data_IF_383229437524
#
_entry.id   IF_383229437524
#
_cell.length_a   1.000
_cell.length_b   1.000
_cell.length_c   1.000
_cell.angle_alpha   90.00
_cell.angle_beta   90.00
_cell.angle_gamma   90.00
#
_symmetry.space_group_name_H-M   'P 1'
#
loop_
_entity.id
_entity.type
_entity.pdbx_description
1 polymer ?
#
# COMPACT_ATOMS: atom_id res chain seq x y z
N UNK A 1 -43.62 12.18 -18.06
CA UNK A 1 -43.58 10.86 -18.08
C UNK A 1 -41.80 10.27 -18.65
N UNK A 2 -41.57 9.76 -17.58
CA UNK A 2 -40.07 9.00 -18.06
C UNK A 2 -38.95 9.61 -17.66
N UNK A 3 -38.32 9.42 -16.14
CA UNK A 3 -37.25 9.52 -15.47
C UNK A 3 -36.64 7.94 -15.87
N UNK A 4 -35.63 7.94 -16.74
CA UNK A 4 -34.70 6.56 -17.07
C UNK A 4 -33.50 6.65 -16.47
N UNK A 5 -33.67 5.99 -15.26
CA UNK A 5 -32.25 5.16 -14.39
C UNK A 5 -31.07 4.95 -15.05
N UNK A 6 -30.39 5.91 -15.36
CA UNK A 6 -29.36 5.30 -15.75
C UNK A 6 -28.34 4.11 -14.57
N UNK A 7 -28.31 2.95 -15.68
CA UNK A 7 -28.08 1.45 -15.10
C UNK A 7 -26.47 1.43 -14.12
N UNK A 8 -26.82 0.97 -13.26
CA UNK A 8 -25.44 0.59 -12.04
C UNK A 8 -24.89 -1.14 -13.01
N UNK A 9 -23.94 -0.98 -12.65
CA UNK A 9 -23.24 -2.22 -12.59
C UNK A 9 -24.04 -3.46 -11.96
N UNK A 10 -23.29 -4.23 -11.63
CA UNK A 10 -23.35 -5.57 -10.64
C UNK A 10 -23.38 -5.10 -8.78
N UNK A 11 -22.69 -3.88 -8.50
CA UNK A 11 -22.30 -4.01 -7.65
C UNK A 11 -22.55 -2.55 -7.30
N UNK A 12 -23.67 -1.73 -8.10
CA UNK A 12 -24.59 -0.55 -7.42
C UNK A 12 -23.29 0.78 -7.93
N UNK A 13 -22.63 0.95 -8.92
CA UNK A 13 -21.34 2.13 -8.93
C UNK A 13 -21.91 2.56 -10.61
N UNK A 14 -21.83 4.05 -10.52
CA UNK A 14 -21.89 4.21 -12.05
C UNK A 14 -20.37 3.72 -12.56
N UNK A 15 -20.94 3.70 -14.18
CA UNK A 15 -20.04 3.14 -14.73
C UNK A 15 -19.08 4.30 -15.32
N UNK A 16 -17.51 3.73 -15.26
CA UNK A 16 -16.52 4.92 -15.49
C UNK A 16 -16.09 5.44 -17.22
N UNK A 17 -16.75 6.43 -17.26
CA UNK A 17 -15.71 6.89 -18.64
C UNK A 17 -14.27 6.79 -18.41
N UNK A 18 -13.39 6.81 -19.73
CA UNK A 18 -12.60 7.25 -19.81
C UNK A 18 -11.67 8.69 -20.44
N UNK A 19 -12.86 9.25 -20.51
CA UNK A 19 -12.87 10.59 -20.67
C UNK A 19 -12.26 11.01 -19.34
N UNK A 20 -11.87 12.43 -19.29
CA UNK A 20 -11.21 13.37 -18.45
C UNK A 20 -12.89 13.55 -17.94
N UNK A 21 -13.27 13.72 -16.78
CA UNK A 21 -14.27 13.66 -15.80
C UNK A 21 -15.28 12.62 -15.27
N UNK A 22 -15.84 12.15 -13.91
CA UNK A 22 -16.36 13.52 -13.02
C UNK A 22 -16.93 13.19 -11.93
N UNK A 23 -16.11 13.23 -10.10
CA UNK A 23 -16.40 12.88 -9.09
C UNK A 23 -16.81 13.92 -8.57
N UNK A 24 -17.57 14.36 -7.70
CA UNK A 24 -18.19 16.14 -6.64
C UNK A 24 -18.54 16.62 -7.55
N UNK A 25 -19.11 17.97 -6.55
CA UNK A 25 -19.91 18.64 -7.11
C UNK A 25 -19.14 20.03 -8.12
N UNK A 26 -19.16 19.44 -9.35
CA UNK A 26 -18.80 20.82 -10.00
C UNK A 26 -18.97 22.05 -10.24
N UNK A 27 -18.58 22.71 -9.57
CA UNK A 27 -18.88 24.20 -9.62
C UNK A 27 -17.97 24.83 -10.67
N UNK A 28 -17.10 24.48 -11.81
CA UNK A 28 -15.98 25.01 -12.57
C UNK A 28 -15.98 24.32 -13.58
N UNK A 29 -15.28 25.05 -14.49
CA UNK A 29 -15.08 24.54 -16.02
C UNK A 29 -13.33 23.90 -15.72
N UNK A 30 -13.06 23.11 -16.15
CA UNK A 30 -11.99 22.16 -16.41
C UNK A 30 -10.26 22.58 -15.62
N UNK A 31 -9.63 21.60 -15.24
CA UNK A 31 -8.72 21.32 -14.64
C UNK A 31 -7.00 22.35 -15.16
N UNK A 32 -7.05 23.18 -14.84
CA UNK A 32 -5.66 24.18 -15.00
C UNK A 32 -4.69 23.19 -14.59
N UNK A 33 -3.97 22.53 -14.63
CA UNK A 33 -2.45 22.37 -14.81
C UNK A 33 -2.18 23.80 -14.37
N UNK A 34 -1.94 24.49 -13.79
CA UNK A 34 -1.19 25.62 -13.63
C UNK A 34 0.38 25.02 -13.08
N UNK A 35 1.28 24.73 -14.57
CA UNK A 35 2.54 24.53 -14.15
C UNK A 35 3.82 26.53 -13.77
N UNK A 36 4.06 26.43 -12.41
CA UNK A 36 4.84 27.35 -12.59
C UNK A 36 6.38 26.86 -13.21
N UNK A 37 7.19 27.89 -13.60
CA UNK A 37 7.94 28.20 -14.77
C UNK A 37 9.41 27.19 -13.57
N UNK A 38 9.52 27.21 -11.79
CA UNK A 38 10.21 26.58 -11.13
C UNK A 38 9.35 25.66 -10.17
N UNK A 39 8.12 25.57 -10.42
CA UNK A 39 7.44 24.88 -9.23
C UNK A 39 7.03 23.93 -9.29
N UNK A 40 6.06 23.06 -8.60
CA UNK A 40 5.34 22.11 -8.59
C UNK A 40 3.76 21.86 -9.48
N UNK A 41 3.91 21.57 -10.43
CA UNK A 41 2.43 21.71 -11.24
C UNK A 41 1.17 21.30 -10.47
N UNK A 42 0.41 22.60 -10.17
CA UNK A 42 -1.07 22.36 -9.54
C UNK A 42 -2.01 21.83 -10.33
N UNK A 43 -2.66 20.97 -10.12
CA UNK A 43 -3.74 20.47 -10.27
C UNK A 43 -4.86 20.13 -9.92
N UNK A 44 -5.61 21.79 -10.54
CA UNK A 44 -6.57 21.92 -9.47
C UNK A 44 -7.73 21.35 -9.90
N UNK A 45 -8.38 20.20 -9.07
CA UNK A 45 -9.69 19.20 -9.47
C UNK A 45 -11.08 20.11 -9.16
N UNK A 46 -10.93 21.63 -9.51
CA UNK A 46 -12.24 22.25 -9.17
C UNK A 46 -13.08 22.26 -8.31
N UNK A 47 -12.57 21.38 -6.91
CA UNK A 47 -13.33 20.37 -5.63
C UNK A 47 -13.27 21.64 -4.87
N UNK A 48 -14.39 22.47 -4.39
CA UNK A 48 -14.44 23.52 -3.57
C UNK A 48 -15.54 22.47 -1.79
N UNK A 49 -14.93 22.03 -1.32
CA UNK A 49 -15.58 21.44 -0.19
C UNK A 49 -15.76 22.75 0.54
N UNK A 50 -17.07 22.13 1.69
CA UNK A 50 -17.50 23.31 2.49
C UNK A 50 -16.59 23.05 3.39
N UNK A 51 -16.18 24.45 3.93
CA UNK A 51 -15.02 24.90 4.94
C UNK A 51 -15.81 24.23 6.07
N UNK A 52 -14.97 23.36 6.98
CA UNK A 52 -15.55 23.41 8.28
C UNK A 52 -15.76 24.42 9.12
N UNK A 53 -16.65 23.89 10.31
CA UNK A 53 -16.64 25.03 11.29
C UNK A 53 -15.33 25.62 12.30
N UNK A 54 -14.91 24.87 12.34
CA UNK A 54 -13.52 24.93 13.12
C UNK A 54 -12.63 23.90 12.54
N UNK A 55 -11.19 23.62 12.92
CA UNK A 55 -10.33 22.85 12.42
C UNK A 55 -10.30 21.78 13.13
N UNK A 56 -9.83 21.18 12.22
CA UNK A 56 -10.09 19.28 12.35
C UNK A 56 -10.86 18.65 11.64
N UNK A 57 -10.95 17.05 11.80
CA UNK A 57 -11.29 16.45 10.73
C UNK A 57 -13.08 16.34 10.60
N UNK A 58 -13.32 16.66 9.17
CA UNK A 58 -14.37 16.97 8.92
C UNK A 58 -15.18 16.15 7.52
N UNK A 59 -16.22 15.53 7.19
CA UNK A 59 -16.83 15.32 6.28
C UNK A 59 -16.35 15.70 5.04
N UNK A 60 -16.13 16.57 4.74
CA UNK A 60 -15.77 17.85 3.72
C UNK A 60 -14.37 17.51 3.22
N UNK A 61 -13.31 16.94 3.99
CA UNK A 61 -12.42 17.08 4.33
C UNK A 61 -11.95 15.76 3.98
N UNK A 62 -12.28 15.09 4.35
CA UNK A 62 -12.64 13.49 4.16
C UNK A 62 -12.89 12.90 2.87
N UNK A 63 -13.76 13.70 2.36
CA UNK A 63 -14.25 13.35 0.94
C UNK A 63 -13.14 13.91 -0.41
N UNK A 64 -13.02 15.22 -0.35
CA UNK A 64 -11.70 15.64 -1.14
C UNK A 64 -10.08 15.03 -0.77
N UNK A 65 -9.98 14.36 0.17
CA UNK A 65 -8.91 13.63 0.70
C UNK A 65 -8.80 12.02 -0.12
N UNK A 66 -10.10 11.41 0.21
CA UNK A 66 -10.34 10.26 -0.82
C UNK A 66 -10.11 10.71 -2.27
N UNK A 67 -10.67 11.84 -2.57
CA UNK A 67 -11.12 12.56 -4.04
C UNK A 67 -9.13 12.10 -4.78
N UNK A 68 -8.65 12.88 -4.05
CA UNK A 68 -7.11 13.28 -4.50
C UNK A 68 -6.58 12.04 -4.68
N UNK A 69 -6.51 11.44 -4.02
CA UNK A 69 -5.76 10.15 -3.49
C UNK A 69 -5.82 9.15 -5.09
N UNK A 70 -7.67 9.15 -5.32
CA UNK A 70 -8.12 8.41 -6.60
C UNK A 70 -7.38 9.05 -7.63
N UNK A 71 -7.52 10.58 -7.86
CA UNK A 71 -6.97 11.10 -9.09
C UNK A 71 -5.16 11.09 -9.15
N UNK A 72 -4.67 10.81 -7.87
CA UNK A 72 -3.41 10.76 -8.38
C UNK A 72 -2.68 9.29 -8.67
N UNK A 73 -3.67 8.31 -8.69
CA UNK A 73 -3.47 7.52 -8.94
C UNK A 73 -3.86 7.07 -10.00
N UNK A 74 -5.04 7.31 -10.81
CA UNK A 74 -5.24 7.59 -12.05
C UNK A 74 -3.99 8.38 -12.62
N UNK A 75 -3.79 9.52 -12.57
CA UNK A 75 -2.61 9.75 -13.30
C UNK A 75 -1.15 9.18 -13.53
N UNK A 76 -0.95 8.67 -12.46
CA UNK A 76 -0.11 6.92 -12.71
C UNK A 76 -0.27 6.49 -13.75
N UNK A 77 -1.68 5.49 -13.25
CA UNK A 77 -2.20 4.60 -14.51
C UNK A 77 -1.99 4.83 -15.69
N UNK A 78 -2.17 5.87 -16.03
CA UNK A 78 -2.09 6.31 -17.26
C UNK A 78 -0.67 7.00 -18.09
N UNK A 79 0.24 7.17 -17.18
CA UNK A 79 1.37 7.15 -17.45
C UNK A 79 1.72 8.61 -17.31
N UNK A 80 0.31 9.88 -16.98
CA UNK A 80 0.61 11.26 -16.68
C UNK A 80 1.61 11.33 -15.84
N UNK A 81 1.83 10.67 -14.59
CA UNK A 81 2.57 10.73 -13.57
C UNK A 81 3.74 9.34 -13.36
N UNK A 82 4.61 9.80 -12.87
CA UNK A 82 5.91 8.37 -12.98
C UNK A 82 5.19 7.62 -11.15
N UNK A 83 5.10 7.74 -10.52
CA UNK A 83 4.70 7.27 -9.04
C UNK A 83 3.84 8.53 -8.31
N UNK A 84 3.03 7.97 -7.43
CA UNK A 84 1.71 8.86 -6.56
C UNK A 84 3.21 8.96 -4.74
N UNK A 85 2.91 10.38 -4.83
CA UNK A 85 3.62 10.33 -3.10
C UNK A 85 2.18 10.98 -2.10
N UNK A 86 1.90 10.55 -0.92
CA UNK A 86 0.76 10.80 -0.56
C UNK A 86 1.14 11.80 0.93
N UNK A 87 0.67 12.65 1.24
CA UNK A 87 0.47 13.66 2.08
C UNK A 87 -0.21 12.66 3.44
N UNK A 88 -0.27 12.97 4.74
CA UNK A 88 -1.06 12.09 5.62
C UNK A 88 -2.63 12.58 5.47
N UNK A 89 -3.19 11.53 5.97
CA UNK A 89 -4.93 11.71 5.83
C UNK A 89 -5.40 11.57 7.20
N UNK A 90 -6.51 11.87 7.36
CA UNK A 90 -7.31 11.84 8.57
C UNK A 90 -8.07 10.27 8.23
N UNK A 91 -7.58 9.43 9.42
CA UNK A 91 -8.79 8.46 8.96
C UNK A 91 -10.24 8.60 9.34
N UNK A 92 -10.05 9.75 10.70
CA UNK A 92 -11.32 10.24 11.30
C UNK A 92 -12.09 11.15 9.89
N UNK A 93 -11.91 11.65 9.13
CA UNK A 93 -12.22 12.49 8.44
C UNK A 93 -12.90 11.55 7.16
N UNK A 94 -12.23 10.52 6.91
CA UNK A 94 -12.50 9.63 5.96
C UNK A 94 -13.67 8.77 6.41
N UNK A 95 -13.80 8.30 7.58
CA UNK A 95 -15.23 7.77 8.35
C UNK A 95 -16.64 8.90 8.02
N UNK A 96 -15.88 10.12 8.57
CA UNK A 96 -17.13 11.25 8.96
C UNK A 96 -17.90 11.27 7.26
N UNK A 97 -16.71 10.88 6.79
CA UNK A 97 -17.03 11.04 4.69
C UNK A 97 -17.39 9.65 4.26
N UNK A 98 -18.14 8.76 5.06
CA UNK A 98 -18.51 7.35 5.13
C UNK A 98 -17.79 6.92 3.76
N UNK A 99 -16.24 6.97 3.81
CA UNK A 99 -15.20 6.49 3.12
C UNK A 99 -15.26 4.96 3.31
N UNK A 100 -15.27 3.73 2.89
CA UNK A 100 -15.24 2.61 2.72
C UNK A 100 -14.17 2.33 3.37
N UNK A 101 -12.31 2.46 3.10
CA UNK A 101 -10.99 2.52 3.63
C UNK A 101 -11.23 2.89 4.89
N UNK A 102 -10.09 2.38 5.75
CA UNK A 102 -9.66 2.64 6.65
C UNK A 102 -8.29 3.88 6.58
N UNK A 103 -7.63 3.24 5.50
CA UNK A 103 -6.78 4.23 5.25
C UNK A 103 -6.10 4.08 3.46
N UNK A 104 -4.97 4.90 3.63
CA UNK A 104 -4.05 4.69 1.69
C UNK A 104 -3.95 3.25 1.06
N UNK A 105 -3.54 2.32 2.75
CA UNK A 105 -2.61 0.86 2.18
C UNK A 105 -3.76 0.38 1.34
N UNK A 106 -5.06 0.37 2.23
CA UNK A 106 -6.69 -0.77 1.62
C UNK A 106 -7.22 0.08 0.01
N UNK A 107 -7.05 1.18 0.55
CA UNK A 107 -7.89 2.95 -1.08
C UNK A 107 -6.74 2.15 -1.99
N UNK A 108 -5.42 2.49 -1.52
CA UNK A 108 -4.33 1.75 -3.54
C UNK A 108 -4.12 0.35 -3.42
N UNK A 109 -4.64 -0.40 -2.74
CA UNK A 109 -4.18 -1.74 -3.16
C UNK A 109 -5.83 -1.97 -4.28
N UNK A 110 -7.14 -1.62 -3.57
CA UNK A 110 -8.28 -1.29 -4.23
C UNK A 110 -8.09 -0.85 -5.82
N UNK A 111 -7.50 0.63 -5.98
CA UNK A 111 -7.66 1.62 -6.93
C UNK A 111 -6.83 0.93 -7.85
N UNK A 112 -5.58 0.01 -7.56
CA UNK A 112 -4.74 -1.15 -8.28
C UNK A 112 -4.96 -2.49 -8.85
N UNK A 113 -6.34 -2.56 -8.37
CA UNK A 113 -6.83 -3.48 -8.19
C UNK A 113 -6.04 -5.23 -8.16
N UNK A 114 -5.17 -4.86 -6.81
CA UNK A 114 -5.10 -5.72 -6.16
C UNK A 114 -5.30 -6.05 -4.45
N UNK A 115 -5.15 -7.68 -4.20
CA UNK A 115 -5.78 -7.86 -3.03
C UNK A 115 -5.01 -7.57 -1.97
N UNK A 116 -4.90 -7.12 -0.69
CA UNK A 116 -4.55 -6.79 0.30
C UNK A 116 -3.23 -7.79 0.47
N UNK A 117 -3.58 -8.67 0.18
CA UNK A 117 -1.81 -10.20 0.56
C UNK A 117 -0.92 -9.52 -0.94
N UNK A 118 -1.19 -8.79 -2.02
CA UNK A 118 -0.09 -8.67 -2.83
C UNK A 118 0.36 -7.26 -2.75
N UNK A 119 -0.18 -6.68 -1.57
CA UNK A 119 0.88 -5.51 -1.14
C UNK A 119 1.59 -5.47 0.16
N UNK A 120 2.43 -4.81 0.16
CA UNK A 120 3.36 -4.61 1.63
C UNK A 120 3.62 -3.12 1.81
N UNK A 121 3.90 -3.28 3.23
CA UNK A 121 4.45 -1.83 4.11
C UNK A 121 5.98 -2.30 4.46
N UNK A 122 6.66 -1.10 3.56
CA UNK A 122 8.01 -1.36 3.67
C UNK A 122 8.45 0.17 4.36
N UNK A 123 8.99 0.39 5.13
CA UNK A 123 9.98 1.36 5.40
C UNK A 123 11.42 1.24 4.51
N UNK A 124 12.13 2.49 4.63
CA UNK A 124 12.88 2.73 3.61
C UNK A 124 13.93 3.80 4.15
N UNK A 125 15.52 3.42 4.83
CA UNK A 125 16.12 4.16 4.72
C UNK A 125 17.20 4.12 3.96
N UNK A 126 18.45 4.94 3.82
CA UNK A 126 19.50 4.83 3.22
C UNK A 126 20.36 3.14 3.99
N UNK A 127 20.54 2.95 4.94
CA UNK A 127 20.98 1.72 5.51
C UNK A 127 19.57 0.74 6.05
N UNK A 128 18.60 0.47 5.88
CA UNK A 128 17.64 -0.06 6.42
C UNK A 128 16.62 -0.12 5.63
N UNK A 129 16.02 -1.18 5.37
CA UNK A 129 14.30 -1.81 5.17
C UNK A 129 13.70 -2.44 5.62
N UNK A 130 12.54 -1.71 5.87
CA UNK A 130 11.79 -3.06 7.18
C UNK A 130 10.58 -3.00 6.24
N UNK A 131 10.26 -4.42 5.94
CA UNK A 131 8.94 -4.79 6.06
C UNK A 131 8.33 -5.38 7.09
N UNK A 132 6.77 -5.17 6.81
CA UNK A 132 5.83 -5.87 7.99
C UNK A 132 5.30 -7.19 7.27
N UNK A 133 5.27 -7.99 7.89
CA UNK A 133 4.37 -9.44 7.38
C UNK A 133 3.08 -9.20 7.69
N UNK A 134 2.75 -8.78 9.33
CA UNK A 134 0.92 -8.65 9.25
C UNK A 134 0.90 -6.40 9.93
N UNK A 135 0.07 -5.69 9.21
CA UNK A 135 -0.25 -5.05 9.61
C UNK A 135 -1.43 -4.62 10.22
N UNK A 136 -1.80 -3.28 10.77
CA UNK A 136 -3.03 -2.46 11.29
C UNK A 136 -3.84 -3.81 12.17
N UNK A 137 -3.35 -5.13 12.57
CA UNK A 137 -3.79 -6.11 13.44
C UNK A 137 -4.08 -6.05 15.49
N UNK A 138 -5.16 -6.42 15.97
CA UNK A 138 -4.66 -6.52 17.23
C UNK A 138 -3.73 -7.43 17.18
N UNK A 139 -3.15 -7.08 18.33
CA UNK A 139 -1.66 -7.89 18.52
C UNK A 139 -1.88 -9.80 18.63
N UNK A 140 -2.61 -9.99 19.40
CA UNK A 140 -3.54 -11.05 19.05
C UNK A 140 -4.07 -12.18 18.02
N UNK A 141 -4.31 -11.10 16.93
CA UNK A 141 -4.51 -11.29 15.82
C UNK A 141 -3.72 -11.47 14.69
N UNK A 142 -2.85 -10.06 15.29
CA UNK A 142 -1.59 -10.07 13.93
C UNK A 142 -0.71 -11.45 14.53
N UNK A 143 -0.52 -11.78 15.38
CA UNK A 143 0.24 -13.25 15.81
C UNK A 143 -0.29 -14.57 15.29
N UNK A 144 -1.65 -14.28 15.27
CA UNK A 144 -2.42 -15.60 14.70
C UNK A 144 -2.69 -15.90 13.32
N UNK A 145 -1.92 -15.00 12.54
CA UNK A 145 -2.19 -14.57 11.38
C UNK A 145 -0.94 -15.30 10.30
N UNK A 146 -0.10 -15.17 11.33
CA UNK A 146 1.15 -16.12 11.01
C UNK A 146 1.29 -16.97 10.36
N UNK A 147 1.58 -18.02 9.29
CA UNK A 147 1.15 -18.82 8.78
C UNK A 147 2.70 -19.30 7.68
N UNK A 148 2.75 -20.19 7.36
CA UNK A 148 4.45 -20.34 6.62
C UNK A 148 4.06 -19.50 5.36
N UNK A 149 2.96 -20.08 4.85
CA UNK A 149 2.22 -19.30 3.57
C UNK A 149 2.11 -17.87 3.55
N UNK A 150 1.93 -17.14 4.46
CA UNK A 150 2.32 -15.77 4.66
C UNK A 150 3.21 -15.69 4.34
N UNK A 151 3.98 -16.18 4.87
CA UNK A 151 5.52 -15.73 5.48
C UNK A 151 6.28 -16.05 3.83
N UNK A 152 6.23 -16.88 3.01
CA UNK A 152 6.64 -17.00 1.62
C UNK A 152 5.97 -16.30 0.39
N UNK A 153 4.46 -15.81 0.76
CA UNK A 153 4.09 -14.91 -0.18
C UNK A 153 4.47 -13.41 0.10
N UNK A 154 5.04 -13.01 1.19
CA UNK A 154 5.56 -11.73 1.34
C UNK A 154 6.90 -11.92 1.03
N UNK A 155 7.76 -12.96 1.11
CA UNK A 155 9.41 -13.03 0.80
C UNK A 155 9.44 -13.22 -0.92
N UNK A 156 8.47 -13.72 -1.08
CA UNK A 156 8.36 -13.67 -2.76
C UNK A 156 8.40 -12.37 -3.50
N UNK A 157 7.35 -11.30 -2.98
CA UNK A 157 6.94 -10.42 -2.93
C UNK A 157 8.19 -9.33 -2.98
N UNK A 158 8.40 -9.40 -1.72
CA UNK A 158 9.78 -8.13 -1.44
C UNK A 158 10.89 -8.50 -2.62
N UNK A 159 11.38 -9.96 -2.47
CA UNK A 159 12.35 -10.23 -3.28
C UNK A 159 11.79 -9.79 -5.08
N UNK A 160 10.53 -9.47 -5.63
CA UNK A 160 10.80 -9.40 -6.75
C UNK A 160 10.25 -7.68 -6.81
N UNK A 161 9.22 -7.14 -5.89
CA UNK A 161 9.63 -5.97 -5.86
C UNK A 161 10.91 -5.04 -5.77
N UNK A 162 11.61 -5.62 -4.38
CA UNK A 162 13.30 -5.15 -4.63
C UNK A 162 14.15 -5.19 -5.91
N UNK A 163 13.97 -6.11 -6.32
CA UNK A 163 15.20 -6.02 -8.11
C UNK A 163 14.35 -5.01 -8.60
N UNK A 164 12.68 -4.63 -9.07
CA UNK A 164 12.17 -3.70 -9.43
C UNK A 164 12.51 -2.25 -9.23
N UNK A 165 12.69 -2.30 -7.83
CA UNK A 165 12.97 -0.88 -7.52
C UNK A 165 14.10 -0.56 -7.02
N UNK A 166 15.51 -1.66 -6.60
CA UNK A 166 16.72 -1.22 -6.57
C UNK A 166 17.47 -1.75 -7.60
N UNK A 167 16.94 -2.42 -8.83
CA UNK A 167 17.64 -2.82 -9.34
C UNK A 167 18.88 -4.19 -8.98
N UNK A 168 18.52 -4.90 -8.01
CA UNK A 168 19.85 -6.06 -7.62
C UNK A 168 18.77 -6.90 -6.49
N UNK A 169 19.85 -8.14 -6.06
CA UNK A 169 19.16 -9.07 -5.53
C UNK A 169 19.16 -8.76 -3.82
N UNK A 170 17.61 -9.01 -3.08
CA UNK A 170 17.87 -8.21 -1.64
C UNK A 170 18.25 -8.96 -0.77
N UNK A 171 19.39 -9.97 -0.10
CA UNK A 171 19.61 -10.50 1.08
C UNK A 171 18.32 -10.29 2.72
N UNK A 172 17.22 -11.11 2.64
CA UNK A 172 16.11 -11.01 3.44
C UNK A 172 16.43 -11.54 4.80
N UNK A 173 16.19 -10.89 5.75
CA UNK A 173 16.44 -11.55 6.88
C UNK A 173 14.76 -11.32 7.85
N UNK A 174 14.42 -12.30 8.35
CA UNK A 174 13.35 -12.67 8.81
C UNK A 174 13.22 -12.42 10.70
N UNK A 175 13.17 -11.39 11.11
CA UNK A 175 12.95 -11.11 12.55
C UNK A 175 12.02 -12.47 13.04
N UNK A 176 12.70 -13.13 14.36
CA UNK A 176 11.62 -13.67 15.39
C UNK A 176 10.29 -13.32 15.51
N UNK A 177 9.60 -13.95 15.96
CA UNK A 177 7.89 -13.82 16.58
C UNK A 177 8.46 -13.68 18.09
N UNK A 178 8.84 -14.68 18.59
CA UNK A 178 9.09 -15.17 20.36
C UNK A 178 10.23 -14.22 20.80
N UNK A 179 10.25 -13.57 21.58
CA UNK A 179 11.38 -13.38 22.48
C UNK A 179 12.59 -14.59 21.69
N UNK A 180 13.70 -13.79 22.21
CA UNK A 180 15.08 -14.91 21.59
C UNK A 180 14.69 -16.03 20.06
N UNK A 181 13.93 -15.30 20.04
CA UNK A 181 13.66 -16.42 18.51
C UNK A 181 12.92 -17.71 19.32
N UNK A 182 12.40 -17.39 20.11
CA UNK A 182 12.03 -18.92 21.12
C UNK A 182 12.68 -19.87 22.00
N UNK A 183 13.94 -19.29 22.07
CA UNK A 183 15.11 -19.96 22.72
C UNK A 183 14.72 -21.28 22.75
N UNK A 184 15.08 -21.86 21.74
CA UNK A 184 14.71 -23.47 21.71
C UNK A 184 13.76 -24.17 21.71
N UNK A 185 12.60 -23.46 21.76
CA UNK A 185 11.15 -23.57 22.16
C UNK A 185 10.76 -22.86 23.84
N UNK A 186 11.57 -22.62 24.13
CA UNK A 186 10.99 -22.77 25.36
C UNK A 186 9.82 -21.34 25.34
N UNK A 187 9.86 -20.40 24.66
CA UNK A 187 9.33 -19.07 25.24
C UNK A 187 8.13 -19.45 23.76
N UNK A 188 8.28 -20.69 23.19
CA UNK A 188 6.94 -20.56 21.91
C UNK A 188 8.16 -21.31 20.87
N UNK A 189 7.15 -22.49 19.98
CA UNK A 189 7.23 -23.31 18.72
C UNK A 189 6.90 -22.64 17.70
N UNK A 190 6.42 -21.56 16.91
CA UNK A 190 6.34 -20.75 16.06
C UNK A 190 7.67 -20.42 15.11
N UNK A 191 8.80 -20.17 15.78
CA UNK A 191 10.05 -20.32 15.22
C UNK A 191 10.39 -21.85 14.41
N UNK A 192 9.89 -22.85 15.40
CA UNK A 192 10.51 -24.09 15.01
C UNK A 192 9.18 -24.21 13.27
N UNK A 193 8.36 -24.32 14.10
CA UNK A 193 7.05 -24.51 13.25
C UNK A 193 6.33 -24.42 12.39
N UNK A 194 6.58 -22.51 12.05
CA UNK A 194 6.14 -21.77 11.16
C UNK A 194 7.31 -21.41 10.59
N UNK A 195 8.31 -20.30 11.14
CA UNK A 195 9.42 -19.39 10.79
C UNK A 195 10.21 -19.84 9.74
N UNK A 196 10.96 -21.29 10.52
CA UNK A 196 12.08 -21.68 9.83
C UNK A 196 11.74 -22.80 8.54
N UNK A 197 10.39 -23.70 8.79
CA UNK A 197 10.02 -24.20 7.27
C UNK A 197 9.91 -23.35 6.26
N UNK A 198 9.20 -21.78 6.31
CA UNK A 198 8.93 -20.95 5.52
C UNK A 198 9.91 -20.49 4.87
N UNK A 199 11.49 -20.09 5.84
CA UNK A 199 12.41 -20.11 5.16
C UNK A 199 13.53 -20.67 4.54
N UNK A 200 13.59 -21.86 5.02
CA UNK A 200 14.16 -22.48 4.42
C UNK A 200 13.56 -23.59 3.55
N UNK A 201 12.15 -23.20 2.65
CA UNK A 201 11.32 -23.71 1.68
C UNK A 201 12.23 -22.51 0.45
N UNK A 202 12.24 -23.53 -0.91
CA UNK A 202 13.23 -23.08 -1.85
C UNK A 202 12.53 -22.24 -2.12
N UNK A 203 13.00 -20.71 -2.83
CA UNK A 203 11.86 -20.02 -4.05
C UNK A 203 12.18 -20.57 -5.10
N UNK A 204 11.10 -21.02 -5.72
CA UNK A 204 10.35 -21.48 -6.90
C UNK A 204 10.09 -20.42 -7.75
N UNK A 205 11.27 -20.07 -8.09
CA UNK A 205 10.77 -18.88 -8.98
C UNK A 205 12.20 -18.02 -9.07
N UNK A 206 13.30 -18.54 -8.96
CA UNK A 206 14.68 -17.55 -9.67
C UNK A 206 14.99 -17.98 -10.64
N UNK A 207 15.33 -17.31 -11.81
CA UNK A 207 15.76 -17.56 -13.34
C UNK A 207 16.94 -18.33 -12.62
N UNK A 208 17.12 -19.48 -13.93
CA UNK A 208 18.31 -20.27 -13.66
C UNK A 208 19.34 -19.35 -13.94
N UNK A 209 20.43 -19.35 -13.37
CA UNK A 209 21.65 -18.33 -13.40
C UNK A 209 21.77 -17.58 -11.99
N UNK A 210 20.36 -17.15 -11.31
CA UNK A 210 20.84 -16.39 -10.21
C UNK A 210 21.17 -17.01 -8.97
N UNK A 211 22.36 -16.49 -8.37
CA UNK A 211 23.07 -16.79 -6.92
C UNK A 211 21.35 -16.86 -6.36
N UNK A 212 21.53 -18.70 -5.52
CA UNK A 212 20.95 -19.16 -4.69
C UNK A 212 20.55 -17.90 -3.79
N UNK A 213 19.25 -17.57 -3.89
CA UNK A 213 18.50 -16.86 -2.65
C UNK A 213 18.34 -17.77 -1.76
N UNK A 214 18.95 -16.87 -0.44
CA UNK A 214 18.76 -17.72 0.66
C UNK A 214 18.30 -16.08 1.37
N UNK A 215 16.69 -16.68 2.18
CA UNK A 215 16.39 -16.37 3.16
C UNK A 215 17.03 -16.64 4.72
N UNK A 216 17.52 -16.10 5.81
CA UNK A 216 18.00 -16.36 6.82
C UNK A 216 17.16 -15.57 8.19
N UNK A 217 17.58 -16.32 9.41
CA UNK A 217 16.84 -15.51 10.42
C UNK A 217 17.66 -13.76 10.12
N UNK A 218 17.07 -12.98 11.14
CA UNK A 218 17.35 -11.52 10.86
C UNK A 218 18.66 -11.19 11.62
N UNK A 219 19.88 -10.95 11.06
CA UNK A 219 21.43 -10.97 12.40
C UNK A 219 21.10 -9.42 11.59
N UNK A 220 21.15 -8.21 12.34
CA UNK A 220 21.83 -6.72 12.41
C UNK A 220 22.99 -6.32 12.36
N UNK A 221 23.64 -7.40 11.72
CA UNK A 221 25.15 -7.05 11.17
C UNK A 221 24.83 -5.91 9.70
N UNK A 222 25.93 -5.19 10.26
CA UNK A 222 25.78 -3.75 9.34
C UNK A 222 26.87 -4.65 8.10
N UNK A 223 26.00 -5.17 6.78
CA UNK A 223 27.26 -5.43 5.52
C UNK A 223 28.56 -4.29 5.38
N UNK A 224 29.39 -5.21 5.28
CA UNK A 224 31.03 -4.62 5.04
C UNK A 224 30.49 -3.87 3.90
N UNK A 225 31.18 -2.50 4.27
CA UNK A 225 31.27 -1.66 3.27
C UNK A 225 31.68 -1.88 2.05
N UNK A 226 31.23 -1.42 1.02
CA UNK A 226 31.95 -1.70 -0.68
C UNK A 226 33.75 -1.45 -0.62
#
# INVERSE_FOLDING_TARGET
>A
MGKGLAGTDATGWPEVSMTALEWGSKQGSDAAVRSWPEGPAIHDMGDRPESPPAPGPSASGGRSSAMYVKQAVALARTGTAAAVVTAPISKEALRLANVRYPGHTELLADLCGLEFGEVAMMFVTSDLKVALLTVHLPLREAIAAISQEAILARLRLLQSEHRRWFGNDPRLGVCGLNPHAGEAGLFGAEERDILSPAIAAPCSGAPPGGSSTSFSPCSMTRPPSP
#
